data_IF_523305845893
#
_entry.id   IF_523305845893
#
_cell.length_a   1.000
_cell.length_b   1.000
_cell.length_c   1.000
_cell.angle_alpha   90.00
_cell.angle_beta   90.00
_cell.angle_gamma   90.00
#
_symmetry.space_group_name_H-M   'P 1'
#
loop_
_entity.id
_entity.type
_entity.pdbx_description
1 polymer ?
#
# COMPACT_ATOMS: atom_id res chain seq x y z
N UNK A 1 11.77 16.82 44.42
CA UNK A 1 11.19 17.14 42.80
C UNK A 1 11.99 15.88 41.98
N UNK A 2 11.04 14.75 42.01
CA UNK A 2 10.80 13.64 41.22
C UNK A 2 11.63 13.56 39.91
N UNK A 3 12.60 12.93 39.75
CA UNK A 3 13.34 12.75 39.01
C UNK A 3 12.59 11.31 37.66
N UNK A 4 11.63 11.26 37.75
CA UNK A 4 11.03 10.30 36.85
C UNK A 4 9.87 10.47 36.04
N UNK A 5 10.37 11.56 35.17
CA UNK A 5 9.79 12.20 33.97
C UNK A 5 10.52 12.20 32.79
N UNK A 6 11.97 11.42 32.68
CA UNK A 6 12.71 12.03 31.23
C UNK A 6 12.86 10.56 30.44
N UNK A 7 12.67 9.72 30.19
CA UNK A 7 12.68 8.79 29.08
C UNK A 7 11.35 8.02 28.89
N UNK A 8 9.86 8.35 29.01
CA UNK A 8 8.96 7.54 27.93
C UNK A 8 7.79 8.22 27.01
N UNK A 9 9.11 9.06 26.23
CA UNK A 9 8.50 9.63 25.00
C UNK A 9 8.61 8.40 23.94
N UNK A 10 7.55 8.04 24.03
CA UNK A 10 7.37 6.60 23.36
C UNK A 10 7.71 6.54 21.83
N UNK A 11 8.86 5.77 21.80
CA UNK A 11 8.47 5.05 20.58
C UNK A 11 7.31 4.25 19.73
N UNK A 12 6.65 4.92 19.50
CA UNK A 12 5.32 3.84 18.31
C UNK A 12 4.19 4.66 18.04
N UNK A 13 3.68 6.32 17.70
CA UNK A 13 2.84 6.67 17.27
C UNK A 13 3.25 7.89 15.92
N UNK A 14 3.28 7.23 14.80
CA UNK A 14 3.35 7.94 14.02
C UNK A 14 1.66 8.30 13.77
N UNK A 15 1.17 9.03 12.98
CA UNK A 15 0.41 8.87 12.05
C UNK A 15 -0.45 8.02 11.60
N UNK A 16 -1.28 7.74 11.32
CA UNK A 16 -2.24 6.34 10.61
C UNK A 16 -1.87 6.58 8.68
N UNK A 17 -1.72 7.52 8.78
CA UNK A 17 -0.97 7.94 7.43
C UNK A 17 0.49 7.30 6.96
N UNK A 18 1.46 7.84 8.26
CA UNK A 18 2.37 6.52 8.02
C UNK A 18 2.74 5.22 8.38
N UNK A 19 1.84 5.04 9.31
CA UNK A 19 1.69 3.87 9.25
C UNK A 19 1.25 2.59 8.44
N UNK A 20 -0.14 3.00 7.11
CA UNK A 20 -0.71 2.93 6.36
C UNK A 20 1.20 2.85 5.13
N UNK A 21 1.89 3.88 5.01
CA UNK A 21 2.82 4.24 4.48
C UNK A 21 3.95 3.25 4.48
N UNK A 22 3.99 3.04 5.51
CA UNK A 22 5.23 1.74 6.26
C UNK A 22 5.27 0.83 5.94
N UNK A 23 3.94 0.06 5.73
CA UNK A 23 3.04 -1.06 5.65
C UNK A 23 2.79 -1.29 3.75
N UNK A 24 2.58 -0.50 3.13
CA UNK A 24 3.02 -0.16 1.62
C UNK A 24 4.55 -0.74 0.94
N UNK A 25 5.24 0.28 1.80
CA UNK A 25 6.71 -0.16 1.49
C UNK A 25 7.02 -1.43 1.75
N UNK A 26 6.60 -2.36 2.36
CA UNK A 26 6.65 -3.56 2.69
C UNK A 26 6.56 -4.45 1.44
N UNK A 27 5.77 -4.28 0.55
CA UNK A 27 4.68 -4.91 -0.51
C UNK A 27 6.08 -3.92 -1.72
N UNK A 28 6.87 -2.98 -1.90
CA UNK A 28 7.48 -2.55 -2.63
C UNK A 28 9.08 -3.33 -2.36
N UNK A 29 9.60 -3.67 -0.94
CA UNK A 29 10.32 -4.22 -0.45
C UNK A 29 10.61 -5.45 -1.04
N UNK A 30 9.80 -6.43 -0.96
CA UNK A 30 9.21 -7.55 -1.78
C UNK A 30 9.49 -7.45 -3.36
N UNK A 31 9.01 -6.33 -4.18
CA UNK A 31 8.97 -6.14 -5.71
C UNK A 31 10.22 -5.64 -5.77
N UNK A 32 10.83 -5.06 -5.15
CA UNK A 32 12.54 -5.08 -4.96
C UNK A 32 13.32 -6.14 -5.13
N UNK A 33 13.48 -6.67 -4.19
CA UNK A 33 13.76 -7.90 -3.93
C UNK A 33 13.80 -8.82 -5.44
N UNK A 34 12.38 -9.13 -6.03
CA UNK A 34 12.17 -9.73 -7.00
C UNK A 34 12.41 -9.44 -8.90
N UNK A 35 12.79 -8.03 -8.40
CA UNK A 35 13.46 -7.16 -9.64
C UNK A 35 14.79 -7.33 -9.75
N UNK A 36 15.77 -7.95 -8.79
CA UNK A 36 17.26 -8.01 -8.68
C UNK A 36 17.35 -9.35 -9.76
N UNK A 37 15.91 -10.51 -9.94
CA UNK A 37 16.00 -11.88 -10.63
C UNK A 37 15.41 -11.35 -11.91
N UNK A 38 14.64 -10.41 -12.67
CA UNK A 38 13.53 -10.58 -13.22
C UNK A 38 13.44 -9.14 -14.04
N UNK A 39 12.98 -8.80 -15.08
CA UNK A 39 12.91 -7.45 -15.49
C UNK A 39 11.66 -6.76 -14.42
N UNK A 40 12.09 -5.28 -14.28
CA UNK A 40 11.13 -4.67 -13.64
C UNK A 40 9.78 -4.16 -14.51
N UNK A 41 9.66 -4.54 -15.85
CA UNK A 41 8.20 -4.20 -16.52
C UNK A 41 7.29 -5.78 -16.07
N UNK A 42 7.94 -7.05 -15.91
CA UNK A 42 7.73 -8.02 -15.21
C UNK A 42 7.09 -8.09 -14.10
N UNK A 43 7.97 -7.47 -13.57
CA UNK A 43 7.51 -7.26 -11.80
C UNK A 43 6.29 -6.26 -11.34
N UNK A 44 6.31 -5.06 -12.10
CA UNK A 44 5.17 -4.45 -11.82
C UNK A 44 3.79 -4.43 -11.85
N UNK A 45 3.59 -5.64 -13.31
CA UNK A 45 3.03 -6.28 -13.84
C UNK A 45 2.30 -7.50 -13.19
N UNK A 46 3.24 -8.14 -12.66
CA UNK A 46 3.08 -9.14 -11.25
C UNK A 46 2.22 -8.32 -10.16
N UNK A 47 2.79 -7.11 -9.52
CA UNK A 47 2.31 -6.39 -8.94
C UNK A 47 0.85 -5.56 -8.72
N UNK A 48 0.64 -5.41 -9.87
CA UNK A 48 -0.54 -5.20 -10.40
C UNK A 48 -1.58 -6.35 -10.34
N UNK A 49 -1.10 -7.15 -11.02
CA UNK A 49 -2.11 -8.91 -10.75
C UNK A 49 -2.00 -9.01 -9.17
N UNK A 50 -0.83 -9.34 -8.42
CA UNK A 50 -1.03 -9.33 -6.78
C UNK A 50 -2.39 -8.52 -5.94
N UNK A 51 -2.08 -7.57 -6.41
CA UNK A 51 -2.95 -6.70 -5.63
C UNK A 51 -4.51 -6.79 -6.40
N UNK A 52 -4.87 -6.99 -7.62
CA UNK A 52 -5.85 -7.66 -7.81
C UNK A 52 -6.82 -8.42 -7.28
N UNK A 53 -5.85 -9.80 -6.96
CA UNK A 53 -6.40 -10.42 -6.13
C UNK A 53 -6.40 -10.77 -4.89
N UNK A 54 -5.57 -9.73 -4.38
CA UNK A 54 -5.66 -9.72 -3.26
C UNK A 54 -6.92 -8.84 -2.53
N UNK A 55 -7.67 -7.85 -3.57
CA UNK A 55 -8.30 -6.61 -3.30
C UNK A 55 -9.84 -7.55 -3.73
N UNK A 56 -9.86 -8.43 -4.38
CA UNK A 56 -10.79 -9.54 -4.96
C UNK A 56 -11.05 -10.38 -3.84
N UNK A 57 -9.99 -10.88 -3.05
CA UNK A 57 -10.52 -11.73 -2.05
C UNK A 57 -10.96 -10.95 -0.91
N UNK A 58 -10.48 -9.62 -0.29
CA UNK A 58 -11.27 -8.76 0.90
C UNK A 58 -12.69 -8.39 -0.13
N UNK A 59 -12.77 -7.74 -0.44
CA UNK A 59 -14.68 -7.72 -1.25
C UNK A 59 -15.35 -8.66 -1.34
N UNK A 60 -15.25 -9.66 -1.50
CA UNK A 60 -15.71 -10.72 -1.40
C UNK A 60 -16.04 -11.88 -0.38
N UNK A 61 -14.87 -11.74 0.67
CA UNK A 61 -15.00 -12.55 1.73
C UNK A 61 -14.67 -11.38 2.91
N UNK A 62 -14.06 -10.72 3.28
CA UNK A 62 -13.80 -9.85 4.28
C UNK A 62 -14.86 -8.64 4.40
N UNK A 63 -15.09 -8.04 2.98
CA UNK A 63 -16.31 -6.98 3.16
C UNK A 63 -17.47 -7.58 2.63
N UNK A 64 -17.70 -8.56 2.18
CA UNK A 64 -19.26 -9.15 1.47
C UNK A 64 -19.59 -8.08 0.51
N UNK A 65 -19.51 -7.90 -0.38
CA UNK A 65 -19.40 -6.31 -1.13
C UNK A 65 -20.51 -6.96 -2.09
N UNK A 66 -21.89 -6.78 -2.19
CA UNK A 66 -23.19 -7.00 -2.88
C UNK A 66 -22.78 -6.54 -4.71
N UNK A 67 -22.28 -5.47 -4.95
CA UNK A 67 -22.48 -4.97 -6.48
C UNK A 67 -20.61 -4.85 -6.67
N UNK A 68 -19.76 -6.22 -6.89
CA UNK A 68 -18.84 -6.02 -7.43
C UNK A 68 -18.03 -4.99 -8.32
N UNK A 69 -19.18 -4.65 -9.60
CA UNK A 69 -18.97 -3.63 -10.61
C UNK A 69 -18.79 -2.26 -9.93
N UNK A 70 -19.28 -1.71 -9.21
CA UNK A 70 -19.41 -0.66 -8.24
C UNK A 70 -17.84 -0.73 -7.67
N UNK A 71 -17.62 -1.75 -6.74
CA UNK A 71 -16.11 -1.74 -5.88
C UNK A 71 -15.09 -2.06 -6.93
N UNK A 72 -15.38 -2.64 -8.33
CA UNK A 72 -14.09 -2.26 -9.49
C UNK A 72 -14.12 -1.16 -9.63
N UNK A 73 -14.70 -0.60 -9.86
CA UNK A 73 -15.25 1.39 -10.55
C UNK A 73 -14.24 1.89 -9.60
N UNK A 74 -14.62 1.47 -7.98
CA UNK A 74 -14.14 3.10 -7.75
C UNK A 74 -12.67 2.57 -7.10
N UNK A 75 -12.32 1.38 -6.77
CA UNK A 75 -10.51 0.99 -6.56
C UNK A 75 -10.21 1.26 -8.04
N UNK A 76 -10.31 1.54 -9.24
CA UNK A 76 -9.52 1.41 -10.80
C UNK A 76 -9.96 3.22 -10.42
N UNK A 77 -10.99 3.80 -9.97
CA UNK A 77 -10.49 5.56 -9.94
C UNK A 77 -9.76 5.92 -8.97
N UNK A 78 -9.36 5.47 -7.40
CA UNK A 78 -8.24 5.37 -6.33
C UNK A 78 -7.21 4.81 -7.16
N UNK A 79 -6.90 3.83 -7.92
CA UNK A 79 -5.63 3.51 -8.30
C UNK A 79 -5.31 4.89 -9.56
N UNK A 80 -5.62 5.09 -10.33
CA UNK A 80 -5.67 5.97 -11.09
C UNK A 80 -5.36 7.23 -10.73
N UNK A 81 -5.80 7.84 -9.52
CA UNK A 81 -5.47 9.46 -8.82
C UNK A 81 -4.04 8.80 -7.99
N UNK A 82 -4.20 7.82 -7.32
CA UNK A 82 -2.56 7.62 -6.54
C UNK A 82 -1.39 7.45 -7.96
N UNK A 83 -1.79 6.72 -9.00
CA UNK A 83 -0.47 6.75 -10.11
C UNK A 83 -0.37 8.14 -10.54
N UNK A 84 -1.64 8.93 -10.28
CA UNK A 84 -1.46 10.08 -11.49
C UNK A 84 -0.46 11.16 -10.69
N UNK A 85 -0.61 10.83 -9.18
CA UNK A 85 0.13 11.85 -8.03
C UNK A 85 1.36 11.31 -7.84
N UNK A 86 1.47 10.24 -7.85
CA UNK A 86 2.99 9.55 -7.90
C UNK A 86 3.72 10.25 -9.46
N UNK A 87 3.43 10.22 -10.99
CA UNK A 87 3.44 10.60 -11.61
C UNK A 87 4.08 11.84 -11.71
N UNK A 88 3.21 12.86 -11.47
CA UNK A 88 3.49 14.17 -11.54
C UNK A 88 4.12 14.88 -10.30
N UNK A 89 4.75 13.53 -9.55
CA UNK A 89 5.99 14.03 -8.65
C UNK A 89 7.54 13.87 -9.11
N UNK A 90 8.08 15.04 -9.21
CA UNK A 90 9.85 14.85 -10.25
C UNK A 90 10.42 14.36 -9.29
N UNK A 91 10.43 13.55 -8.03
CA UNK A 91 11.12 12.92 -7.30
C UNK A 91 11.20 11.50 -7.62
N UNK A 92 9.92 10.87 -8.29
CA UNK A 92 9.95 9.22 -8.42
C UNK A 92 10.76 8.68 -9.89
#
# INVERSE_FOLDING_TARGET
MDSTETSKARAGEGSETERFVRLADRFIRVANTANAKNPATDIHMAFLYGAARYNAFVAKNVMEVADHEAFVTEMAAAYTEMLRNHLADPNV
#
